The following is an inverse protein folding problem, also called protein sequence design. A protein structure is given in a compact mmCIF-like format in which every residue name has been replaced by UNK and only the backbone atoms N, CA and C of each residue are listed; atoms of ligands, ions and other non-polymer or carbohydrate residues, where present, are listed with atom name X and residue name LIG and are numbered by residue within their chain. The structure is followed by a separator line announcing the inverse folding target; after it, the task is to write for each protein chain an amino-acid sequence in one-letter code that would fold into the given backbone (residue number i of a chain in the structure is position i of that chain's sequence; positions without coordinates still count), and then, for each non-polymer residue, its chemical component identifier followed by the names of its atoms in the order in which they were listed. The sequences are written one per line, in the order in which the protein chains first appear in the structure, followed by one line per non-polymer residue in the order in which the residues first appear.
data_IF_633344201465
#
_entry.id   IF_633344201465
#
_cell.length_a   1.000
_cell.length_b   1.000
_cell.length_c   1.000
_cell.angle_alpha   90.00
_cell.angle_beta   90.00
_cell.angle_gamma   90.00
#
_symmetry.space_group_name_H-M   'P 1'
#
loop_
_entity.id
_entity.type
_entity.pdbx_description
1 polymer ?
#
# COMPACT_ATOMS: atom_id res chain seq x y z
N UNK A 1 -8.93 -3.74 21.30
CA UNK A 1 -7.70 -3.45 20.91
C UNK A 1 -8.05 -3.13 19.73
N UNK A 2 -6.77 -2.56 19.18
CA UNK A 2 -6.74 -1.53 17.65
C UNK A 2 -6.48 -2.72 16.58
N UNK A 3 -7.38 -2.27 15.58
CA UNK A 3 -7.00 -3.63 14.80
C UNK A 3 -5.85 -3.09 13.70
N UNK A 4 -4.78 -3.89 13.36
CA UNK A 4 -3.93 -3.69 12.89
C UNK A 4 -3.72 -3.14 11.21
N UNK A 5 -2.88 -2.15 11.04
CA UNK A 5 -2.34 -1.66 9.80
C UNK A 5 -1.42 -2.96 8.78
N UNK A 6 -1.95 -2.51 7.80
CA UNK A 6 -1.07 -3.50 6.93
C UNK A 6 -0.21 -2.80 6.31
N UNK A 7 1.01 -2.95 6.10
CA UNK A 7 2.03 -2.08 5.25
C UNK A 7 2.91 -3.15 3.32
N UNK A 8 1.95 -2.81 2.98
CA UNK A 8 2.11 -3.67 1.41
C UNK A 8 3.02 -3.43 0.93
N UNK A 9 4.29 -3.96 0.52
CA UNK A 9 5.62 -3.98 0.24
C UNK A 9 6.06 -3.58 1.34
N UNK A 10 6.27 -4.19 2.37
CA UNK A 10 7.18 -3.16 3.15
C UNK A 10 8.66 -3.13 3.10
N UNK A 11 8.76 -3.29 2.15
CA UNK A 11 10.65 -3.34 1.81
C UNK A 11 11.52 -3.15 3.21
N UNK A 12 12.36 -2.10 3.45
CA UNK A 12 13.10 -2.38 4.38
C UNK A 12 12.63 -1.99 6.07
N UNK A 13 11.13 -1.35 6.10
CA UNK A 13 10.32 -1.18 6.99
C UNK A 13 10.20 0.00 7.52
N UNK A 14 10.77 1.11 6.69
CA UNK A 14 10.35 2.51 6.80
C UNK A 14 8.78 2.68 7.88
N UNK A 15 7.77 1.99 6.88
CA UNK A 15 6.81 2.71 7.01
C UNK A 15 6.07 1.99 8.45
N UNK A 16 7.11 0.83 8.98
CA UNK A 16 7.41 0.20 10.31
C UNK A 16 7.53 0.87 11.43
N UNK A 17 8.61 2.20 10.73
CA UNK A 17 8.88 3.46 11.79
C UNK A 17 8.02 4.77 12.43
N UNK A 18 6.98 4.69 11.03
CA UNK A 18 6.29 5.83 11.10
C UNK A 18 5.12 5.59 11.23
N UNK A 19 4.10 4.67 10.97
CA UNK A 19 3.15 4.27 11.51
C UNK A 19 2.65 4.45 12.75
N UNK A 20 3.98 3.58 13.80
CA UNK A 20 3.86 3.96 15.54
C UNK A 20 3.71 5.28 16.01
N UNK A 21 4.37 5.94 15.66
CA UNK A 21 4.38 7.92 15.35
C UNK A 21 3.01 8.36 15.03
N UNK A 22 2.32 8.27 13.90
CA UNK A 22 1.21 8.02 14.00
C UNK A 22 -0.19 7.99 14.71
N UNK A 23 0.04 6.90 15.38
CA UNK A 23 -0.65 6.59 16.46
C UNK A 23 -1.26 5.06 15.67
N UNK A 24 -0.46 4.30 14.76
CA UNK A 24 -0.94 3.08 14.63
C UNK A 24 0.15 1.95 15.39
N UNK A 25 0.55 1.29 16.33
CA UNK A 25 1.10 0.62 16.77
C UNK A 25 1.47 -0.71 16.23
N UNK A 26 0.60 -1.08 15.97
CA UNK A 26 0.29 -3.41 15.53
C UNK A 26 0.40 -2.71 13.67
N UNK A 27 1.23 -3.15 13.32
CA UNK A 27 1.67 -3.85 12.09
C UNK A 27 1.73 -4.81 11.72
N UNK A 28 0.98 -5.43 10.43
CA UNK A 28 1.74 -6.74 9.93
C UNK A 28 2.20 -6.00 8.69
N UNK A 29 3.23 -6.50 7.88
CA UNK A 29 3.64 -6.31 6.36
C UNK A 29 4.13 -7.51 5.82
N UNK A 30 4.14 -7.51 4.52
CA UNK A 30 4.62 -8.37 3.43
C UNK A 30 5.81 -7.56 2.14
N UNK A 31 6.33 -8.51 1.74
CA UNK A 31 7.51 -8.04 0.38
C UNK A 31 7.17 -9.39 -0.41
N UNK A 32 7.52 -9.14 -1.52
CA UNK A 32 8.28 -10.16 -2.12
C UNK A 32 9.52 -10.41 -2.45
N UNK A 33 10.49 -9.66 -2.04
CA UNK A 33 11.86 -9.58 -1.23
C UNK A 33 11.94 -10.37 -0.19
N UNK A 34 12.78 -11.40 0.09
CA UNK A 34 13.33 -11.90 1.28
C UNK A 34 14.12 -11.48 1.98
N UNK A 35 14.89 -11.03 0.80
CA UNK A 35 16.04 -9.70 1.64
C UNK A 35 15.36 -9.02 2.44
N UNK A 36 14.76 -7.97 2.12
CA UNK A 36 13.89 -7.11 2.59
C UNK A 36 13.19 -7.19 3.64
N UNK A 37 12.29 -8.77 3.33
CA UNK A 37 12.10 -8.99 4.92
C UNK A 37 12.81 -9.02 5.80
N UNK A 38 13.85 -9.77 5.46
CA UNK A 38 15.17 -9.56 6.57
C UNK A 38 15.51 -8.51 7.28
N UNK A 39 15.68 -7.82 6.49
CA UNK A 39 15.67 -6.25 7.04
C UNK A 39 15.13 -5.95 7.84
N UNK A 40 13.77 -5.39 7.40
CA UNK A 40 12.60 -5.20 7.96
C UNK A 40 12.55 -6.13 9.54
N UNK A 41 12.80 -7.09 9.80
CA UNK A 41 12.62 -8.06 10.78
C UNK A 41 13.74 -8.04 11.94
N UNK A 42 14.75 -7.27 11.34
CA UNK A 42 15.82 -6.69 12.32
C UNK A 42 15.21 -5.71 12.56
N UNK A 43 14.06 -4.61 12.32
CA UNK A 43 14.12 -3.63 13.18
C UNK A 43 13.16 -3.61 14.43
N UNK A 44 12.27 -5.12 14.84
CA UNK A 44 11.47 -5.55 15.53
C UNK A 44 10.20 -4.38 15.84
N UNK A 45 9.87 -3.68 14.05
CA UNK A 45 8.39 -2.78 14.74
C UNK A 45 7.51 -3.71 14.30
N UNK A 46 7.11 -4.89 13.46
CA UNK A 46 6.30 -5.66 12.42
C UNK A 46 5.73 -6.60 13.58
N UNK A 47 4.31 -6.76 13.76
CA UNK A 47 3.68 -8.17 14.67
C UNK A 47 3.96 -9.30 13.66
N UNK A 48 3.95 -9.04 12.21
CA UNK A 48 4.15 -10.44 11.37
C UNK A 48 4.76 -9.37 10.00
N UNK A 49 5.55 -10.46 9.66
CA UNK A 49 6.13 -10.10 8.39
C UNK A 49 6.00 -11.65 6.96
N UNK A 50 5.28 -11.37 6.29
CA UNK A 50 5.23 -12.50 5.44
C UNK A 50 5.83 -12.00 3.80
N UNK A 51 6.29 -13.50 2.74
CA UNK A 51 6.44 -12.99 1.77
C UNK A 51 4.64 -12.71 1.31
N UNK A 52 4.85 -12.14 0.31
CA UNK A 52 3.20 -11.63 -0.52
C UNK A 52 3.41 -11.39 -1.77
N UNK A 53 2.83 -11.27 -2.91
CA UNK A 53 3.23 -10.60 -3.45
C UNK A 53 1.57 -10.14 -4.42
N UNK A 54 1.56 -8.73 -4.48
CA UNK A 54 0.41 -7.93 -5.22
C UNK A 54 0.50 -8.60 -6.31
N UNK A 55 -1.02 -8.78 -6.86
CA UNK A 55 -1.58 -8.92 -7.97
C UNK A 55 -2.11 -10.91 -7.62
N UNK A 56 -1.50 -11.42 -6.75
CA UNK A 56 -1.85 -12.75 -5.92
C UNK A 56 -2.37 -12.97 -5.06
N UNK A 57 -3.70 -13.56 -4.67
CA UNK A 57 -3.95 -13.70 -3.33
C UNK A 57 -3.08 -13.91 -2.29
N UNK A 58 -3.34 -12.93 -1.09
CA UNK A 58 -2.55 -12.93 0.33
C UNK A 58 -3.11 -13.27 1.29
N UNK A 59 -2.22 -13.86 1.98
CA UNK A 59 -2.43 -14.67 2.77
C UNK A 59 -2.93 -14.18 4.12
N UNK A 60 -3.61 -13.54 3.77
CA UNK A 60 -4.75 -12.60 4.82
C UNK A 60 -6.36 -12.96 4.81
N UNK A 61 -7.16 -12.77 6.18
CA UNK A 61 -8.16 -12.87 5.95
C UNK A 61 -9.31 -11.78 5.65
N UNK A 62 -10.31 -11.60 5.26
CA UNK A 62 -11.41 -10.18 5.08
C UNK A 62 -11.17 -9.57 5.64
N UNK A 63 -11.57 -8.05 5.38
CA UNK A 63 -11.45 -7.26 6.88
C UNK A 63 -10.86 -7.01 7.65
N UNK A 64 -9.43 -7.84 7.71
CA UNK A 64 -8.84 -8.11 9.03
C UNK A 64 -8.02 -7.06 9.50
N UNK A 65 -7.77 -5.64 8.59
CA UNK A 65 -7.00 -4.71 8.49
C UNK A 65 -7.77 -3.28 8.91
N UNK A 66 -7.28 -2.28 9.87
CA UNK A 66 -7.79 -0.87 9.91
C UNK A 66 -7.49 -0.01 8.60
N UNK A 67 -6.51 -1.00 8.33
CA UNK A 67 -6.04 0.22 6.72
C UNK A 67 -4.64 -0.38 6.11
N UNK A 68 -4.24 -0.02 4.72
CA UNK A 68 -3.10 -0.12 4.15
C UNK A 68 -2.66 0.93 3.83
N UNK A 69 -1.16 0.42 3.55
CA UNK A 69 -0.14 1.36 2.98
C UNK A 69 0.59 0.58 2.08
N UNK A 70 0.99 1.39 0.78
CA UNK A 70 1.86 0.85 -0.47
C UNK A 70 2.33 1.64 -0.82
N UNK A 71 3.58 2.32 0.03
CA UNK A 71 4.28 3.60 -0.98
C UNK A 71 5.80 2.52 -1.93
N UNK A 72 5.65 2.98 -3.27
CA UNK A 72 6.57 2.86 -4.21
C UNK A 72 6.63 1.18 -4.61
N UNK A 73 5.07 0.97 -4.61
CA UNK A 73 4.66 -0.56 -5.20
C UNK A 73 4.15 -0.59 -5.98
N UNK A 74 3.42 0.31 -6.59
CA UNK A 74 2.65 0.44 -7.80
C UNK A 74 3.31 1.26 -8.69
N UNK A 75 4.42 0.58 -9.55
CA UNK A 75 5.18 1.41 -10.96
C UNK A 75 5.41 -0.22 -11.62
N UNK A 76 6.05 0.68 -13.25
CA UNK A 76 6.63 -0.44 -13.56
C UNK A 76 7.52 -1.11 -13.46
N UNK A 77 7.18 -2.84 -13.78
CA UNK A 77 8.44 -3.23 -13.49
C UNK A 77 8.18 -3.92 -12.00
N UNK A 78 7.01 -3.05 -11.28
CA UNK A 78 6.47 -3.69 -10.05
C UNK A 78 4.67 -4.49 -10.00
N UNK A 79 4.77 -4.53 -8.77
CA UNK A 79 3.11 -4.50 -8.98
C UNK A 79 1.81 -3.87 -9.72
N UNK A 80 0.76 -5.06 -10.19
CA UNK A 80 -0.01 -4.55 -11.40
C UNK A 80 -1.03 -3.49 -10.48
N UNK A 81 -2.03 -2.91 -11.29
CA UNK A 81 -3.19 -2.24 -10.42
C UNK A 81 -4.21 -2.99 -10.01
N UNK A 82 -4.49 -4.38 -10.43
CA UNK A 82 -5.36 -5.09 -9.79
C UNK A 82 -4.98 -5.89 -8.44
N UNK A 83 -3.73 -5.32 -8.15
CA UNK A 83 -3.05 -5.76 -6.60
C UNK A 83 -3.85 -4.78 -5.64
N UNK A 84 -4.58 -4.05 -6.14
CA UNK A 84 -5.59 -3.29 -5.10
C UNK A 84 -6.82 -3.84 -4.79
N UNK A 85 -7.49 -4.80 -5.36
CA UNK A 85 -8.64 -5.51 -5.22
C UNK A 85 -8.22 -6.06 -4.13
N UNK A 86 -7.05 -7.38 -3.97
CA UNK A 86 -6.59 -7.32 -2.59
C UNK A 86 -6.46 -6.70 -1.54
N UNK A 87 -6.10 -5.67 -2.00
CA UNK A 87 -5.98 -4.21 -0.33
C UNK A 87 -7.46 -3.93 0.03
N UNK A 88 -8.29 -4.01 -1.00
CA UNK A 88 -9.79 -3.96 -0.58
C UNK A 88 -10.47 -4.63 0.34
N UNK A 89 -10.23 -6.15 -0.60
CA UNK A 89 -10.25 -7.36 0.59
C UNK A 89 -10.09 -7.39 2.04
N UNK A 90 -8.53 -7.25 1.80
CA UNK A 90 -8.25 -7.10 3.78
C UNK A 90 -8.43 -6.04 4.38
N UNK A 91 -8.75 -5.16 3.82
CA UNK A 91 -9.59 -3.66 4.80
C UNK A 91 -10.87 -3.95 4.82
N UNK A 92 -11.07 -3.39 6.60
CA UNK A 92 -12.63 -3.64 6.94
C UNK A 92 -13.75 -2.75 6.37
N UNK A 93 -14.64 -2.44 5.93
CA UNK A 93 -15.34 -1.33 5.75
C UNK A 93 -15.24 0.09 6.73
N UNK A 94 -15.32 1.36 6.17
CA UNK A 94 -14.56 2.13 6.83
C UNK A 94 -13.27 2.35 7.03
N UNK A 95 -12.06 1.76 6.69
CA UNK A 95 -10.95 1.45 6.68
C UNK A 95 -10.35 2.56 5.80
N UNK A 96 -9.29 2.40 5.58
CA UNK A 96 -8.50 3.24 4.61
C UNK A 96 -7.23 2.58 3.93
N UNK A 97 -7.18 2.99 2.11
CA UNK A 97 -5.95 2.42 1.52
C UNK A 97 -5.39 3.81 1.12
N UNK A 98 -4.39 3.73 1.85
CA UNK A 98 -3.31 4.99 1.06
C UNK A 98 -2.02 4.39 0.05
N UNK A 99 -2.10 4.86 -1.36
CA UNK A 99 -1.12 4.33 -1.90
C UNK A 99 -0.11 5.46 -3.07
N UNK A 100 0.88 4.84 -3.51
CA UNK A 100 1.38 5.75 -4.41
C UNK A 100 1.68 5.45 -5.92
N UNK A 101 1.77 5.55 -6.93
CA UNK A 101 1.60 5.68 -7.91
C UNK A 101 2.77 6.18 -8.89
N UNK A 102 3.25 5.53 -9.79
CA UNK A 102 4.39 6.16 -10.37
C UNK A 102 4.42 5.82 -12.19
N UNK A 103 5.00 6.40 -13.10
CA UNK A 103 5.65 5.85 -14.67
C UNK A 103 3.96 6.03 -14.85
N UNK A 104 3.99 4.64 -15.69
CA UNK A 104 2.87 3.96 -16.55
C UNK A 104 1.84 4.43 -15.99
N UNK A 105 1.73 4.34 -14.66
CA UNK A 105 0.10 4.53 -14.14
C UNK A 105 -0.11 5.40 -13.47
N UNK A 106 0.46 6.35 -13.60
CA UNK A 106 0.03 7.80 -13.24
C UNK A 106 -1.04 8.05 -14.59
N UNK A 107 -2.02 9.27 -14.17
CA UNK A 107 -3.12 9.53 -15.16
C UNK A 107 -3.98 8.42 -15.93
N UNK A 108 -4.50 8.28 -16.82
CA UNK A 108 -5.40 7.50 -17.22
C UNK A 108 -5.74 5.95 -16.35
N UNK A 109 -4.47 5.39 -16.21
CA UNK A 109 -4.00 4.03 -15.77
C UNK A 109 -4.73 3.56 -14.44
N UNK A 110 -4.63 4.62 -13.09
CA UNK A 110 -4.76 4.77 -11.63
C UNK A 110 -6.66 5.27 -11.96
N UNK A 111 -6.75 6.56 -12.87
CA UNK A 111 -7.90 7.28 -12.84
C UNK A 111 -9.35 5.81 -13.24
N UNK A 112 -8.62 4.92 -14.30
CA UNK A 112 -9.72 3.84 -14.98
C UNK A 112 -10.06 2.68 -14.02
N UNK A 113 -8.67 2.47 -12.99
CA UNK A 113 -9.00 1.44 -12.05
C UNK A 113 -9.52 2.05 -10.52
N UNK A 114 -9.31 3.00 -10.49
CA UNK A 114 -10.39 3.89 -9.84
C UNK A 114 -11.74 4.09 -9.79
N UNK A 115 -11.92 4.09 -10.88
CA UNK A 115 -13.10 4.73 -11.25
C UNK A 115 -14.25 3.20 -11.21
N UNK A 116 -13.75 2.54 -12.08
CA UNK A 116 -14.11 0.89 -11.78
C UNK A 116 -14.58 0.32 -10.51
N UNK A 117 -13.41 0.38 -9.39
CA UNK A 117 -13.80 0.42 -7.88
C UNK A 117 -14.81 1.01 -6.98
N UNK A 118 -14.98 2.59 -7.74
CA UNK A 118 -16.00 3.44 -7.28
C UNK A 118 -17.22 2.91 -7.72
N UNK A 119 -17.41 2.64 -9.29
CA UNK A 119 -18.55 2.35 -9.59
C UNK A 119 -19.21 0.55 -8.85
N UNK A 120 -18.58 -0.08 -8.58
CA UNK A 120 -18.94 -1.36 -8.14
C UNK A 120 -19.39 -1.39 -6.54
N UNK A 121 -18.67 -0.15 -6.12
CA UNK A 121 -19.31 0.13 -4.67
C UNK A 121 -18.25 -0.33 -3.98
N UNK A 122 -16.84 -0.40 -4.21
CA UNK A 122 -15.84 -0.84 -3.05
C UNK A 122 -15.24 0.31 -2.57
N UNK A 123 -14.92 1.27 -2.90
CA UNK A 123 -14.01 2.35 -2.07
C UNK A 123 -15.16 3.74 -3.02
N UNK A 124 -15.03 4.72 -2.21
CA UNK A 124 -14.85 6.14 -2.68
C UNK A 124 -13.39 7.25 -2.04
N UNK A 125 -13.13 7.84 -3.17
CA UNK A 125 -11.43 8.31 -2.88
C UNK A 125 -11.73 9.40 -1.83
N UNK A 126 -10.53 9.67 -1.23
CA UNK A 126 -11.13 10.98 0.13
C UNK A 126 -9.80 12.04 -0.44
N UNK A 127 -8.79 11.42 -1.31
CA UNK A 127 -7.96 12.78 -1.61
C UNK A 127 -6.95 12.06 -2.23
N UNK A 128 -6.25 12.71 -2.93
CA UNK A 128 -5.07 13.05 -4.20
C UNK A 128 -4.36 13.70 -4.09
N UNK A 129 -3.21 13.85 -3.74
CA UNK A 129 -2.11 14.45 -3.96
C UNK A 129 -1.13 15.18 -5.07
N UNK A 130 -0.43 16.25 -5.38
CA UNK A 130 0.07 16.94 -6.38
C UNK A 130 1.31 15.87 -6.83
N UNK A 131 1.84 15.70 -8.05
CA UNK A 131 2.68 15.30 -8.08
C UNK A 131 4.25 15.48 -7.60
N UNK A 132 4.67 14.56 -7.26
CA UNK A 132 6.09 14.71 -6.35
C UNK A 132 7.34 13.81 -7.24
N UNK A 133 8.20 14.64 -6.89
CA UNK A 133 9.54 13.47 -7.17
C UNK A 133 10.31 12.44 -6.23
N UNK A 134 9.59 11.30 -6.35
CA UNK A 134 9.69 10.30 -5.41
C UNK A 134 11.70 9.80 -5.32
N UNK A 135 12.04 10.13 -5.77
CA UNK A 135 14.11 10.17 -6.13
C UNK A 135 14.27 11.52 -6.03
N UNK A 136 14.41 12.13 -5.08
CA UNK A 136 14.97 13.20 -5.55
C UNK A 136 16.58 13.77 -5.07
N UNK A 137 17.05 12.77 -4.98
CA UNK A 137 18.61 12.21 -4.71
C UNK A 137 19.09 11.51 -6.22
N UNK A 138 18.32 10.86 -6.88
CA UNK A 138 18.61 10.63 -8.15
C UNK A 138 19.04 11.79 -9.40
N UNK A 139 19.80 10.75 -10.34
CA UNK A 139 19.86 11.89 -11.40
C UNK A 139 18.63 11.96 -12.48
N UNK A 140 17.85 11.16 -12.61
CA UNK A 140 16.58 11.34 -13.25
C UNK A 140 15.62 11.15 -11.77
N UNK A 141 14.75 11.76 -12.06
CA UNK A 141 13.29 12.37 -11.45
C UNK A 141 12.30 10.89 -11.58
N UNK A 142 12.14 10.57 -10.86
CA UNK A 142 10.35 9.50 -11.44
C UNK A 142 9.08 10.58 -10.14
N UNK A 143 8.81 10.93 -11.05
CA UNK A 143 7.36 11.51 -10.67
C UNK A 143 6.23 10.29 -10.36
N UNK A 144 5.74 10.98 -8.80
CA UNK A 144 4.49 9.78 -7.97
C UNK A 144 3.53 10.54 -7.75
N UNK A 145 2.31 10.14 -7.46
CA UNK A 145 1.11 10.82 -6.95
C UNK A 145 0.65 10.02 -5.97
N UNK A 146 0.32 10.22 -4.50
CA UNK A 146 -0.47 9.35 -3.74
C UNK A 146 -1.77 9.12 -3.55
N UNK A 147 -2.54 8.58 -3.50
CA UNK A 147 -4.13 8.32 -3.61
C UNK A 147 -4.50 7.90 -2.26
N UNK A 148 -5.50 8.39 -1.80
CA UNK A 148 -6.66 7.89 -0.49
C UNK A 148 -7.89 7.77 -0.80
N UNK A 149 -8.53 6.14 -0.42
CA UNK A 149 -9.87 6.35 -0.86
C UNK A 149 -9.85 4.96 0.91
N UNK A 150 -11.13 5.22 1.10
CA UNK A 150 -12.05 4.87 2.22
C UNK A 150 -12.66 3.82 1.76
N UNK A 151 -12.57 2.43 2.32
CA UNK A 151 -13.47 1.32 1.87
C UNK A 151 -14.65 1.56 2.04
N UNK A 152 -15.35 0.73 1.40
CA UNK A 152 -17.11 0.69 1.71
C UNK A 152 -18.01 -0.15 2.57
#
# INVERSE_FOLDING_TARGET
GDMPMLDAGAGTGIMGEILPALGYPVIDGFDISPGMLARAEKKNLYRDLKHGVLGERLDYADDSYAGVTASGVFTEGHAPLDGLDELVRVVKPGGHIVFSVARIYLGDQIETKAKALEDAGKWRRVGTSGLYDSTPLEDKAIMAQIHAFAVL
#
